data_IF_340926101179
#
_entry.id   IF_340926101179
#
_cell.length_a   1.000
_cell.length_b   1.000
_cell.length_c   1.000
_cell.angle_alpha   90.00
_cell.angle_beta   90.00
_cell.angle_gamma   90.00
#
_symmetry.space_group_name_H-M   'P 1'
#
loop_
_entity.id
_entity.type
_entity.pdbx_description
1 polymer ?
#
# COMPACT_ATOMS: atom_id res chain seq x y z
N UNK A 1 -4.95 8.93 19.62
CA UNK A 1 -4.91 7.87 19.02
C UNK A 1 -4.09 7.65 17.34
N UNK A 2 -4.60 8.51 16.63
CA UNK A 2 -4.58 8.20 15.30
C UNK A 2 -3.05 8.93 14.91
N UNK A 3 -2.52 9.43 15.48
CA UNK A 3 -1.27 10.87 15.15
C UNK A 3 -0.45 9.33 15.73
N UNK A 4 -0.72 8.51 17.10
CA UNK A 4 0.48 7.72 17.03
C UNK A 4 0.56 6.12 16.41
N UNK A 5 -0.70 6.16 16.05
CA UNK A 5 -0.86 5.18 14.70
C UNK A 5 0.13 5.12 13.60
N UNK A 6 0.10 6.31 12.86
CA UNK A 6 0.99 6.94 11.55
C UNK A 6 1.89 6.90 12.08
N UNK A 7 2.24 7.77 13.23
CA UNK A 7 3.80 8.15 14.00
C UNK A 7 4.86 6.64 14.34
N UNK A 8 3.94 5.56 14.99
CA UNK A 8 4.78 4.23 14.68
C UNK A 8 4.92 3.38 13.35
N UNK A 9 4.05 3.23 12.70
CA UNK A 9 4.42 2.97 10.89
C UNK A 9 5.60 3.90 10.78
N UNK A 10 5.74 5.15 10.52
CA UNK A 10 6.51 5.99 9.80
C UNK A 10 8.08 5.36 10.57
N UNK A 11 7.86 5.15 12.19
CA UNK A 11 8.88 4.71 12.75
C UNK A 11 9.49 3.36 12.16
N UNK A 12 8.43 2.57 12.06
CA UNK A 12 8.90 1.23 11.43
C UNK A 12 9.60 1.37 9.93
N UNK A 13 9.22 2.08 9.25
CA UNK A 13 9.85 2.43 7.79
C UNK A 13 11.17 3.20 7.81
N UNK A 14 11.23 4.43 8.48
CA UNK A 14 12.43 5.36 8.63
C UNK A 14 13.33 4.57 9.15
N UNK A 15 13.12 4.26 10.42
CA UNK A 15 14.13 3.11 11.49
C UNK A 15 14.40 1.40 11.18
N UNK A 16 13.62 1.04 10.75
CA UNK A 16 14.00 -0.53 10.23
C UNK A 16 13.95 -0.69 9.14
N UNK A 17 12.81 -0.45 7.77
CA UNK A 17 12.38 -0.93 6.65
C UNK A 17 13.80 -0.28 5.65
N UNK A 18 13.70 1.01 5.67
CA UNK A 18 14.53 2.00 4.77
C UNK A 18 16.23 1.63 5.19
N UNK A 19 16.41 2.24 6.24
CA UNK A 19 17.93 1.35 6.60
C UNK A 19 18.41 -0.59 6.32
N UNK A 20 17.17 -1.43 6.86
CA UNK A 20 17.80 -2.20 6.43
C UNK A 20 18.35 -2.40 4.76
N UNK A 21 17.38 -2.11 3.71
CA UNK A 21 16.99 -1.95 2.75
C UNK A 21 18.31 -1.23 1.80
N UNK A 22 18.71 -0.11 2.41
CA UNK A 22 20.01 0.64 2.09
C UNK A 22 21.00 -0.74 2.21
N UNK A 23 20.97 -0.80 3.75
CA UNK A 23 22.35 -1.86 4.03
C UNK A 23 22.39 -2.78 2.99
N UNK A 24 21.90 -3.67 2.64
CA UNK A 24 21.35 -4.61 1.91
C UNK A 24 21.19 -4.71 0.41
N UNK A 25 20.99 -3.86 -0.26
CA UNK A 25 20.60 -3.23 -1.53
C UNK A 25 22.32 -2.23 -1.96
N UNK A 26 22.55 -1.59 -1.36
CA UNK A 26 23.55 -1.17 -1.69
C UNK A 26 23.24 0.24 -2.51
N UNK A 27 23.55 1.11 -2.55
CA UNK A 27 23.44 2.85 -2.87
C UNK A 27 22.49 3.12 -4.18
N UNK A 28 23.33 1.77 -5.39
CA UNK A 28 22.63 2.02 -6.69
C UNK A 28 21.61 1.28 -6.77
N UNK A 29 21.05 0.37 -6.36
CA UNK A 29 19.95 -0.66 -5.75
C UNK A 29 19.23 0.58 -5.42
N UNK A 30 19.60 0.78 -3.70
CA UNK A 30 18.45 1.08 -3.30
C UNK A 30 18.08 2.92 -3.93
N UNK A 31 18.77 3.40 -4.32
CA UNK A 31 18.46 4.59 -5.68
C UNK A 31 17.10 4.11 -6.50
N UNK A 32 17.40 3.15 -6.85
CA UNK A 32 16.16 2.74 -8.07
C UNK A 32 15.13 1.83 -7.47
N UNK A 33 15.27 1.37 -5.91
CA UNK A 33 14.04 1.16 -5.08
C UNK A 33 13.73 2.40 -5.07
N UNK A 34 13.75 3.03 -4.03
CA UNK A 34 13.31 4.39 -3.86
C UNK A 34 12.71 5.21 -5.01
N UNK A 35 13.58 5.21 -6.22
CA UNK A 35 12.58 5.68 -7.14
C UNK A 35 11.42 4.71 -7.71
N UNK A 36 11.29 3.49 -7.65
CA UNK A 36 9.97 2.67 -8.45
C UNK A 36 8.97 2.83 -6.79
N UNK A 37 9.30 2.65 -5.58
CA UNK A 37 8.60 3.43 -4.56
C UNK A 37 8.04 4.46 -4.29
N UNK A 38 8.75 5.91 -5.36
CA UNK A 38 7.76 7.33 -5.20
C UNK A 38 6.96 6.88 -6.62
N UNK A 39 7.14 5.94 -7.59
CA UNK A 39 6.32 5.35 -8.45
C UNK A 39 4.89 5.08 -7.91
N UNK A 40 4.96 4.41 -7.47
CA UNK A 40 4.28 3.58 -6.59
C UNK A 40 3.16 4.36 -5.66
N UNK A 41 3.98 5.17 -4.85
CA UNK A 41 2.82 6.34 -4.13
C UNK A 41 2.59 6.99 -4.32
N UNK A 42 2.87 7.55 -5.66
CA UNK A 42 2.29 8.51 -6.55
C UNK A 42 0.61 8.29 -7.51
N UNK A 43 1.04 6.51 -7.83
CA UNK A 43 -0.07 6.60 -8.43
C UNK A 43 -0.81 5.70 -7.45
N UNK A 44 -0.62 4.99 -6.38
CA UNK A 44 -1.74 4.14 -5.68
C UNK A 44 -2.10 5.34 -4.42
N UNK A 45 -1.40 6.44 -4.45
CA UNK A 45 -2.07 7.53 -3.39
C UNK A 45 -2.92 8.26 -4.48
N UNK A 46 -2.45 8.49 -5.27
CA UNK A 46 -3.68 9.26 -6.63
C UNK A 46 -4.87 8.48 -6.91
N UNK A 47 -5.36 7.31 -7.07
CA UNK A 47 -6.54 6.27 -6.86
C UNK A 47 -7.14 5.89 -5.47
N UNK A 48 -6.36 5.68 -4.95
CA UNK A 48 -6.56 5.24 -3.49
C UNK A 48 -7.02 6.22 -2.41
N UNK A 49 -6.65 7.23 -2.16
CA UNK A 49 -6.27 8.25 -1.45
C UNK A 49 -7.82 9.53 -1.95
N UNK A 50 -7.63 9.67 -3.10
CA UNK A 50 -8.72 10.48 -4.03
C UNK A 50 -10.47 9.11 -3.62
N UNK A 51 -10.35 8.09 -3.66
CA UNK A 51 -11.28 7.34 -3.62
C UNK A 51 -12.00 7.51 -2.07
N UNK A 52 -10.91 7.47 -1.20
CA UNK A 52 -11.16 7.51 0.24
C UNK A 52 -11.95 8.93 0.35
N UNK A 53 -11.02 10.01 0.34
CA UNK A 53 -11.84 11.63 0.14
C UNK A 53 -13.21 11.20 -0.51
N UNK A 54 -13.54 10.84 -1.69
CA UNK A 54 -14.64 10.91 -2.69
C UNK A 54 -15.84 10.08 -1.46
N UNK A 55 -15.36 8.93 -0.64
CA UNK A 55 -16.69 8.48 -0.23
C UNK A 55 -16.72 8.95 1.40
N UNK A 56 -15.85 9.70 1.70
CA UNK A 56 -15.98 10.62 3.20
C UNK A 56 -17.03 11.45 2.54
N UNK A 57 -16.82 12.56 1.21
CA UNK A 57 -17.79 13.37 1.47
C UNK A 57 -18.98 12.73 0.71
N UNK A 58 -19.12 12.20 0.00
CA UNK A 58 -20.48 11.70 -0.58
C UNK A 58 -20.95 10.08 0.74
N UNK A 59 -20.73 9.79 1.62
CA UNK A 59 -21.30 9.03 2.35
C UNK A 59 -22.94 9.59 2.81
N UNK A 60 -22.85 10.42 3.19
CA UNK A 60 -24.31 11.34 3.87
C UNK A 60 -24.92 11.94 2.91
N UNK A 61 -24.67 11.72 1.44
CA UNK A 61 -25.69 12.18 0.31
C UNK A 61 -26.08 11.54 -0.46
N UNK A 62 -25.19 10.29 -0.87
CA UNK A 62 -25.17 9.27 -1.98
C UNK A 62 -24.96 8.13 -1.51
N UNK A 63 -24.83 7.71 -0.53
CA UNK A 63 -24.27 6.60 0.32
C UNK A 63 -24.28 5.38 -0.91
N UNK A 64 -22.91 5.89 -1.54
CA UNK A 64 -22.43 4.90 -2.65
C UNK A 64 -21.52 3.31 -2.38
N UNK A 65 -22.19 2.80 -3.29
CA UNK A 65 -21.86 1.12 -3.05
C UNK A 65 -19.91 0.82 -2.71
N UNK A 66 -19.61 -0.20 -1.62
CA UNK A 66 -18.24 -0.68 -2.09
C UNK A 66 -17.69 -1.13 -2.77
N UNK A 67 -18.71 -1.36 -3.54
CA UNK A 67 -18.52 -2.60 -4.90
C UNK A 67 -18.06 -1.18 -6.00
N UNK A 68 -18.66 -0.55 -5.93
CA UNK A 68 -18.48 0.67 -6.83
C UNK A 68 -16.82 1.75 -6.70
N UNK A 69 -16.46 1.80 -5.33
CA UNK A 69 -15.39 2.15 -5.53
C UNK A 69 -13.84 0.96 -5.31
N UNK A 70 -14.25 -0.39 -5.00
CA UNK A 70 -13.88 -1.39 -5.40
C UNK A 70 -12.85 -1.92 -6.55
N UNK A 71 -14.24 -1.55 -7.71
CA UNK A 71 -14.05 -2.13 -8.68
C UNK A 71 -13.44 -0.18 -9.53
N UNK A 72 -13.19 0.93 -9.44
CA UNK A 72 -12.77 2.18 -9.42
C UNK A 72 -11.20 1.88 -9.03
N UNK A 73 -11.37 1.10 -8.05
CA UNK A 73 -9.76 1.02 -7.01
C UNK A 73 -8.96 -0.14 -8.25
N UNK A 74 -9.63 -0.91 -8.65
CA UNK A 74 -9.06 -2.27 -9.42
C UNK A 74 -8.22 -1.87 -10.93
N UNK A 75 -9.76 -1.20 -11.35
CA UNK A 75 -9.45 -0.63 -12.71
C UNK A 75 -8.45 0.77 -12.96
N UNK A 76 -8.58 1.40 -11.63
CA UNK A 76 -7.63 2.49 -11.73
C UNK A 76 -6.33 2.39 -11.98
N UNK A 77 -6.06 1.25 -10.86
CA UNK A 77 -4.69 0.30 -10.36
C UNK A 77 -3.96 -0.81 -11.69
N UNK A 78 -5.34 -1.13 -12.13
CA UNK A 78 -4.56 -1.85 -13.25
C UNK A 78 -3.60 -0.57 -14.32
N UNK A 79 -4.62 0.38 -14.61
CA UNK A 79 -3.90 1.77 -15.79
C UNK A 79 -2.78 2.10 -15.23
N UNK A 80 -2.65 2.52 -13.74
CA UNK A 80 -1.87 2.71 -13.19
C UNK A 80 -0.28 1.93 -13.21
N UNK A 81 -0.77 0.89 -12.69
CA UNK A 81 0.41 0.09 -13.29
C UNK A 81 0.77 -0.41 -14.72
N UNK A 82 0.23 -0.44 -15.55
CA UNK A 82 0.49 -0.45 -17.15
C UNK A 82 0.71 0.60 -17.39
N UNK A 83 0.47 2.28 -17.30
CA UNK A 83 1.68 2.92 -17.19
C UNK A 83 2.94 3.16 -16.61
N UNK A 84 2.96 2.35 -15.33
CA UNK A 84 4.38 2.44 -14.97
C UNK A 84 4.93 1.70 -14.96
N UNK A 85 4.41 0.17 -15.58
CA UNK A 85 5.37 -0.85 -16.50
C UNK A 85 5.88 -0.34 -17.43
N UNK A 86 4.78 0.08 -18.44
CA UNK A 86 5.30 0.84 -19.64
C UNK A 86 6.76 1.91 -19.69
N UNK A 87 6.37 2.46 -18.23
CA UNK A 87 7.51 3.37 -18.15
C UNK A 87 9.18 2.95 -17.37
N UNK A 88 8.69 1.77 -16.76
CA UNK A 88 9.82 1.44 -16.22
C UNK A 88 10.44 0.29 -17.52
N UNK A 89 10.00 -0.24 -18.48
CA UNK A 89 10.57 -0.75 -19.14
C UNK A 89 11.50 0.39 -20.21
N UNK A 90 10.26 1.24 -20.77
CA UNK A 90 11.06 2.30 -21.41
C UNK A 90 12.71 2.43 -20.75
N UNK A 91 13.17 2.59 -19.65
CA UNK A 91 14.25 3.09 -18.95
C UNK A 91 14.94 1.73 -18.69
N UNK A 92 14.37 0.38 -19.14
CA UNK A 92 15.63 -0.84 -18.75
C UNK A 92 15.39 -1.22 -17.88
N UNK A 93 14.38 -0.84 -16.29
CA UNK A 93 14.23 -1.46 -15.27
C UNK A 93 13.57 -2.40 -15.22
N UNK A 94 13.21 -3.15 -16.04
CA UNK A 94 11.85 -4.08 -15.99
C UNK A 94 12.44 -5.77 -16.42
N UNK A 95 12.44 -6.33 -14.86
CA UNK A 95 12.38 -7.80 -15.42
C UNK A 95 10.49 -8.43 -15.27
N UNK A 96 10.66 -9.75 -15.47
CA UNK A 96 9.58 -10.48 -15.29
C UNK A 96 9.25 -10.41 -13.95
N UNK A 97 9.63 -10.51 -13.09
CA UNK A 97 9.14 -11.05 -11.68
C UNK A 97 9.28 -9.24 -10.85
N UNK A 98 9.93 -8.00 -11.27
CA UNK A 98 9.75 -6.74 -11.03
C UNK A 98 8.62 -6.56 -11.71
N UNK A 99 8.26 -7.03 -12.93
CA UNK A 99 6.61 -6.37 -13.26
C UNK A 99 5.30 -7.17 -12.18
N UNK A 100 5.54 -8.09 -12.10
CA UNK A 100 4.49 -8.47 -10.99
C UNK A 100 4.44 -7.90 -9.50
N UNK A 101 5.71 -8.18 -9.11
CA UNK A 101 6.23 -7.23 -7.56
C UNK A 101 5.47 -5.84 -7.56
N UNK A 102 5.53 -5.37 -8.36
CA UNK A 102 5.34 -3.91 -8.89
C UNK A 102 4.13 -3.41 -9.25
N UNK A 103 2.98 -4.17 -10.18
CA UNK A 103 1.69 -4.13 -10.09
C UNK A 103 1.25 -4.86 -8.82
N UNK A 104 1.20 -5.69 -7.99
CA UNK A 104 1.02 -6.52 -7.23
C UNK A 104 0.74 -5.30 -5.84
N UNK A 105 2.06 -4.33 -5.86
CA UNK A 105 2.54 -3.81 -4.98
C UNK A 105 1.58 -2.45 -5.12
N UNK A 106 1.26 -2.10 -6.22
CA UNK A 106 0.80 -0.43 -6.41
C UNK A 106 -0.79 -0.76 -6.03
N UNK A 107 -1.50 -1.79 -6.82
CA UNK A 107 -2.61 -2.06 -6.90
C UNK A 107 -3.11 -2.27 -5.23
N UNK A 108 -2.35 -3.14 -4.34
CA UNK A 108 -2.28 -3.41 -2.79
C UNK A 108 -2.39 -2.33 -1.89
N UNK A 109 -1.34 -1.34 -2.64
CA UNK A 109 -1.10 -0.36 -1.59
C UNK A 109 -2.32 0.84 -2.12
N UNK A 110 -2.90 0.68 -2.89
CA UNK A 110 -4.27 1.71 -3.72
C UNK A 110 -5.34 1.04 -2.68
N UNK A 111 -5.61 -0.17 -2.40
CA UNK A 111 -6.31 -0.82 -1.81
C UNK A 111 -6.20 -0.37 -0.27
N UNK A 112 -5.35 -0.50 0.09
CA UNK A 112 -5.11 0.19 1.53
C UNK A 112 -4.98 1.39 2.34
N UNK A 113 -4.74 2.35 0.94
CA UNK A 113 -4.89 3.37 1.57
C UNK A 113 -6.35 4.24 0.61
N UNK A 114 -7.15 3.63 0.84
CA UNK A 114 -8.88 2.96 0.46
C UNK A 114 -9.20 2.72 2.03
N UNK A 115 -8.93 1.86 2.47
CA UNK A 115 -9.46 0.52 3.47
C UNK A 115 -9.44 1.38 4.82
N UNK A 116 -8.98 2.38 5.21
CA UNK A 116 -8.81 3.00 6.61
C UNK A 116 -10.00 4.26 6.40
N UNK A 117 -10.67 4.33 5.12
CA UNK A 117 -11.70 4.86 5.33
C UNK A 117 -13.23 4.63 6.14
N UNK A 118 -13.31 3.48 6.04
CA UNK A 118 -14.46 2.39 6.85
C UNK A 118 -13.66 3.10 9.14
N UNK A 119 -12.79 2.99 8.93
CA UNK A 119 -12.29 3.52 10.77
C UNK A 119 -12.44 4.66 10.87
N UNK A 120 -12.68 5.86 9.77
CA UNK A 120 -12.62 6.63 10.02
C UNK A 120 -14.10 7.52 9.56
N UNK A 121 -15.05 7.03 8.86
CA UNK A 121 -16.56 7.04 8.55
C UNK A 121 -16.92 6.39 10.16
N UNK A 122 -17.08 5.34 10.97
CA UNK A 122 -17.41 5.29 12.14
C UNK A 122 -16.46 5.51 13.46
N UNK A 123 -15.83 6.18 13.00
CA UNK A 123 -14.75 7.15 14.68
C UNK A 123 -14.01 6.23 15.28
N UNK A 124 -14.07 4.70 14.50
CA UNK A 124 -13.20 3.45 15.29
C UNK A 124 -11.68 3.82 15.27
N UNK A 125 -11.35 4.68 16.45
CA UNK A 125 -9.68 4.96 16.21
C UNK A 125 -8.97 3.92 16.76
N UNK A 126 -9.42 2.81 18.32
CA UNK A 126 -8.60 1.51 18.10
C UNK A 126 -8.15 0.93 16.97
N UNK A 127 -9.49 0.18 15.86
CA UNK A 127 -8.85 -0.27 14.80
C UNK A 127 -8.04 0.35 13.84
N UNK A 128 -8.44 1.69 13.90
CA UNK A 128 -7.22 2.36 13.00
C UNK A 128 -5.98 1.64 13.65
N UNK A 129 -5.53 2.20 14.90
CA UNK A 129 -4.84 1.79 15.36
C UNK A 129 -4.24 0.18 15.09
N UNK A 130 -5.11 -0.64 15.58
CA UNK A 130 -4.60 -1.84 15.01
C UNK A 130 -4.57 -2.09 13.49
N UNK A 131 -5.01 -1.56 12.56
CA UNK A 131 -4.89 -1.49 10.77
C UNK A 131 -3.03 -0.96 10.92
N UNK A 132 -2.62 0.25 11.45
CA UNK A 132 -1.24 0.55 10.97
C UNK A 132 -0.52 -0.57 12.03
N UNK A 133 -0.66 -0.77 12.94
CA UNK A 133 0.17 -2.13 13.91
C UNK A 133 0.12 -3.10 12.62
N UNK A 134 -0.94 -3.95 12.19
CA UNK A 134 -0.61 -4.98 11.65
C UNK A 134 0.17 -4.69 10.26
N UNK A 135 0.01 -3.45 9.47
CA UNK A 135 0.60 -3.22 8.65
C UNK A 135 2.29 -3.24 9.12
N UNK A 136 2.78 -2.46 9.88
CA UNK A 136 4.19 -2.30 10.82
C UNK A 136 4.70 -3.54 10.94
N UNK A 137 3.89 -4.40 11.36
CA UNK A 137 4.21 -5.81 11.84
C UNK A 137 4.63 -6.40 10.91
N UNK A 138 3.65 -6.52 9.57
CA UNK A 138 3.71 -6.90 8.08
C UNK A 138 4.98 -6.67 7.71
N UNK A 139 5.42 -5.45 7.57
CA UNK A 139 6.79 -4.77 7.07
C UNK A 139 8.07 -5.61 7.98
N UNK A 140 8.03 -5.47 8.86
CA UNK A 140 8.99 -6.67 10.44
C UNK A 140 9.42 -7.87 9.33
N UNK A 141 8.34 -8.98 9.25
CA UNK A 141 7.93 -10.07 8.59
C UNK A 141 8.40 -9.99 7.74
N UNK A 142 7.77 -8.83 6.34
CA UNK A 142 7.83 -8.66 5.50
C UNK A 142 10.12 -8.39 4.93
N UNK A 143 10.78 -8.10 6.25
CA UNK A 143 11.83 -8.28 5.32
C UNK A 143 12.46 -9.48 6.04
N UNK A 144 11.89 -10.81 6.38
CA UNK A 144 12.36 -11.98 6.49
C UNK A 144 11.60 -12.70 5.16
N UNK A 145 10.60 -12.60 4.86
CA UNK A 145 10.23 -13.02 3.35
C UNK A 145 11.33 -12.19 2.50
N UNK A 146 12.14 -11.01 2.33
CA UNK A 146 12.75 -10.81 1.57
C UNK A 146 14.59 -11.07 1.86
N UNK A 147 14.66 -11.55 3.03
CA UNK A 147 16.14 -12.42 3.11
C UNK A 147 16.02 -13.69 2.30
N UNK A 148 14.87 -14.16 2.20
CA UNK A 148 14.48 -15.58 1.17
C UNK A 148 14.82 -15.48 -0.37
N UNK A 149 14.00 -14.63 -0.51
CA UNK A 149 13.48 -14.39 -1.75
C UNK A 149 14.13 -13.41 -2.65
N UNK A 150 14.90 -12.95 -1.71
CA UNK A 150 15.85 -11.89 -2.60
C UNK A 150 15.01 -10.54 -3.29
N UNK A 151 14.13 -10.25 -2.91
CA UNK A 151 13.06 -9.43 -4.06
C UNK A 151 12.93 -8.28 -3.16
N UNK A 152 13.28 -7.49 -2.93
CA UNK A 152 12.57 -5.95 -1.70
C UNK A 152 11.32 -5.88 -1.97
N UNK A 153 10.64 -5.99 -3.03
CA UNK A 153 9.28 -5.58 -2.99
C UNK A 153 8.43 -6.36 -2.10
N UNK A 154 9.13 -7.28 -2.17
CA UNK A 154 8.08 -8.45 -0.89
C UNK A 154 8.22 -7.85 0.51
N UNK A 155 9.39 -7.33 0.80
CA UNK A 155 9.11 -7.27 2.46
C UNK A 155 7.87 -5.74 2.09
N UNK A 156 7.43 -4.68 1.09
CA UNK A 156 6.57 -4.19 1.54
C UNK A 156 4.78 -4.47 1.09
N UNK A 157 5.16 -5.34 -0.18
CA UNK A 157 3.99 -6.01 -0.42
C UNK A 157 3.35 -7.20 1.13
N UNK A 158 4.08 -7.98 1.93
CA UNK A 158 3.78 -8.05 2.61
C UNK A 158 3.03 -7.29 4.16
N UNK A 159 3.43 -5.86 3.87
CA UNK A 159 2.69 -5.19 4.97
C UNK A 159 2.23 -5.00 4.78
N UNK A 160 1.90 -4.54 3.20
CA UNK A 160 0.54 -4.28 2.94
C UNK A 160 -1.20 -5.14 2.72
N UNK A 161 -0.27 -6.40 2.55
CA UNK A 161 -1.05 -7.35 2.47
C UNK A 161 -1.59 -7.53 4.04
N UNK A 162 -0.75 -7.39 5.26
CA UNK A 162 -1.15 -7.66 6.41
C UNK A 162 -2.35 -6.44 6.74
N UNK A 163 -2.07 -5.12 6.06
CA UNK A 163 -2.74 -4.06 6.28
C UNK A 163 -4.49 -4.33 5.75
N UNK A 164 -4.56 -4.77 4.43
CA UNK A 164 -5.67 -5.49 3.78
C UNK A 164 -6.52 -6.73 4.82
N UNK A 165 -5.80 -7.55 4.86
CA UNK A 165 -6.42 -8.78 5.84
C UNK A 165 -7.13 -8.16 6.83
N UNK A 166 -6.13 -7.47 7.75
CA UNK A 166 -6.95 -6.94 8.73
C UNK A 166 -8.35 -6.16 8.27
N UNK A 167 -8.04 -5.06 7.39
CA UNK A 167 -9.55 -4.50 6.81
C UNK A 167 -10.11 -5.21 6.64
N UNK A 168 -10.53 -6.42 5.97
CA UNK A 168 -11.15 -7.72 5.45
C UNK A 168 -11.82 -7.83 6.69
N UNK A 169 -11.36 -8.35 7.82
CA UNK A 169 -11.67 -8.92 9.25
C UNK A 169 -12.45 -8.04 9.99
N UNK A 170 -11.81 -6.36 10.15
CA UNK A 170 -11.85 -5.82 10.79
C UNK A 170 -13.19 -4.44 10.44
N UNK A 171 -13.48 -4.55 9.75
CA UNK A 171 -14.45 -3.88 8.49
C UNK A 171 -15.45 -4.33 7.50
N UNK A 172 -16.15 -4.14 7.01
CA UNK A 172 -17.22 -4.62 5.73
C UNK A 172 -16.66 -4.12 4.41
N UNK A 173 -15.95 -3.13 4.50
CA UNK A 173 -15.47 -2.47 3.25
C UNK A 173 -15.20 -3.44 1.59
N UNK A 174 -15.12 -4.54 2.31
CA UNK A 174 -15.19 -5.50 0.68
C UNK A 174 -16.01 -6.37 0.97
N UNK A 175 -17.28 -6.23 2.00
CA UNK A 175 -18.66 -6.87 1.70
C UNK A 175 -19.50 -6.20 1.25
N UNK A 176 -20.33 -6.46 -0.02
CA UNK A 176 -21.50 -5.84 -0.71
C UNK A 176 -22.33 -5.64 0.14
#
# INVERSE_FOLDING_TARGET
LNIGATALFNLVIQFALYPYLNKTLGKEMYGTALFMLSLVAIASGSCGTAANYSRLVSEKTLRPSNGDYNLFLLVGGILCAAVGLFYLWWIKLLTPITAILFAALLIVTAFRYYSDVEFKLKTSFVRYFFFYLAISVGYLLGLLVYRKTNQWMTALLTGEIFGLVYAAFASRIYRH
#
